data_IF_144024119546
#
_entry.id   IF_144024119546
#
_cell.length_a   1.000
_cell.length_b   1.000
_cell.length_c   1.000
_cell.angle_alpha   90.00
_cell.angle_beta   90.00
_cell.angle_gamma   90.00
#
_symmetry.space_group_name_H-M   'P 1'
#
loop_
_entity.id
_entity.type
_entity.pdbx_description
1 polymer ?
#
# COMPACT_ATOMS: atom_id res chain seq x y z
N UNK A 1 -9.08 -0.60 -8.67
CA UNK A 1 -7.45 -0.14 -8.21
C UNK A 1 -6.92 -1.00 -8.74
N UNK A 2 -6.11 -0.28 -9.38
CA UNK A 2 -4.23 -1.12 -10.23
C UNK A 2 -3.35 -1.03 -8.95
N UNK A 3 -2.27 -2.04 -8.91
CA UNK A 3 -1.37 -1.86 -7.75
C UNK A 3 -0.06 -1.09 -8.42
N UNK A 4 0.01 -0.80 -9.34
CA UNK A 4 0.60 0.85 -9.37
C UNK A 4 -0.47 1.88 -8.72
N UNK A 5 -1.55 2.19 -8.84
CA UNK A 5 -2.47 3.21 -8.11
C UNK A 5 -2.18 2.77 -6.64
N UNK A 6 -2.17 1.36 -6.18
CA UNK A 6 -2.26 0.96 -4.85
C UNK A 6 -1.26 1.61 -4.17
N UNK A 7 0.11 1.23 -5.13
CA UNK A 7 2.03 1.37 -4.47
C UNK A 7 2.17 2.93 -4.46
N UNK A 8 1.35 4.10 -5.41
CA UNK A 8 1.69 5.51 -5.49
C UNK A 8 0.64 5.88 -3.95
N UNK A 9 -0.83 5.13 -3.62
CA UNK A 9 -1.54 6.03 -2.23
C UNK A 9 -0.68 5.23 -1.28
N UNK A 10 0.04 3.93 -1.12
CA UNK A 10 0.94 3.63 0.02
C UNK A 10 2.05 4.75 0.11
N UNK A 11 2.51 5.56 -1.00
CA UNK A 11 4.23 6.41 -1.16
C UNK A 11 4.74 4.91 -1.44
N UNK A 12 4.81 4.17 -1.86
CA UNK A 12 6.00 3.32 -2.25
C UNK A 12 5.95 2.92 -3.98
N UNK A 13 7.36 2.23 -4.41
CA UNK A 13 7.09 1.84 -5.56
C UNK A 13 6.28 0.50 -5.67
N UNK A 14 6.18 0.40 -7.21
CA UNK A 14 4.99 -1.15 -6.99
C UNK A 14 5.75 -1.89 -7.34
N UNK A 15 6.90 -2.30 -7.65
CA UNK A 15 8.03 -3.43 -6.92
C UNK A 15 8.20 -3.42 -5.46
N UNK A 16 8.01 -2.58 -4.78
CA UNK A 16 8.07 -2.90 -3.86
C UNK A 16 6.66 -3.64 -3.16
N UNK A 17 5.96 -3.13 -3.72
CA UNK A 17 4.83 -3.73 -2.91
C UNK A 17 4.58 -5.03 -3.72
N UNK A 18 5.33 -5.43 -4.61
CA UNK A 18 4.83 -6.86 -5.11
C UNK A 18 6.08 -7.58 -4.75
N UNK A 19 6.61 -7.12 -3.57
CA UNK A 19 7.81 -8.33 -2.60
C UNK A 19 6.92 -8.42 -1.83
N UNK A 20 5.86 -7.77 -1.87
CA UNK A 20 5.19 -7.64 0.00
C UNK A 20 3.77 -8.54 -0.19
N UNK A 21 3.50 -8.26 -1.02
CA UNK A 21 2.01 -9.23 -1.37
C UNK A 21 2.01 -10.97 -1.82
N UNK A 22 3.71 -11.52 -2.34
CA UNK A 22 3.62 -13.03 -2.40
C UNK A 22 4.59 -13.31 -0.68
N UNK A 23 4.76 -12.50 0.53
CA UNK A 23 5.63 -12.57 1.18
C UNK A 23 6.91 -12.69 1.16
N UNK A 24 7.58 -12.49 0.04
CA UNK A 24 8.83 -12.72 -0.32
C UNK A 24 9.70 -11.31 0.72
N UNK A 25 9.25 -10.09 1.33
CA UNK A 25 9.95 -9.24 2.28
C UNK A 25 8.56 -8.83 2.60
N UNK A 26 8.70 -8.25 4.08
CA UNK A 26 7.61 -7.35 5.16
C UNK A 26 8.09 -6.18 4.79
N UNK A 27 6.78 -5.60 5.04
CA UNK A 27 7.17 -4.04 5.51
C UNK A 27 8.13 -3.38 6.19
N UNK A 28 9.06 -2.38 5.72
CA UNK A 28 10.01 -2.19 6.77
C UNK A 28 8.94 -0.85 7.34
N UNK A 29 9.58 -0.10 8.27
CA UNK A 29 9.44 0.64 9.36
C UNK A 29 8.26 1.87 8.65
N UNK A 30 9.01 2.80 8.11
CA UNK A 30 7.73 3.69 7.17
C UNK A 30 6.44 2.99 6.76
N UNK A 31 6.85 2.07 5.61
CA UNK A 31 5.53 1.01 5.33
C UNK A 31 4.38 0.56 5.72
N UNK A 32 4.85 0.08 7.09
CA UNK A 32 3.85 -0.16 8.18
C UNK A 32 2.54 0.86 8.25
N UNK A 33 2.92 1.93 8.49
CA UNK A 33 2.10 3.04 9.08
C UNK A 33 1.01 3.03 7.92
N UNK A 34 1.51 3.70 6.80
CA UNK A 34 0.68 3.71 5.31
C UNK A 34 -0.22 2.16 5.55
N UNK A 35 0.34 0.96 5.35
CA UNK A 35 -0.55 -0.29 5.34
C UNK A 35 -1.58 0.02 6.71
N UNK A 36 -1.09 0.57 8.06
CA UNK A 36 -2.21 0.14 8.54
C UNK A 36 -3.14 1.43 8.68
N UNK A 37 -2.95 2.43 8.41
CA UNK A 37 -3.58 3.68 7.49
C UNK A 37 -4.90 3.03 6.66
N UNK A 38 -4.39 2.16 5.95
CA UNK A 38 -5.12 1.56 5.10
C UNK A 38 -6.13 0.47 5.63
N UNK A 39 -5.89 -0.13 6.30
CA UNK A 39 -6.81 -1.08 6.77
C UNK A 39 -7.72 -0.31 7.53
N UNK A 40 -7.42 0.26 8.54
CA UNK A 40 -8.15 1.74 9.53
C UNK A 40 -9.16 2.39 8.64
N UNK A 41 -8.62 2.97 7.60
CA UNK A 41 -9.73 3.87 6.89
C UNK A 41 -9.77 3.02 5.10
N UNK A 42 -10.13 2.34 4.89
CA UNK A 42 -10.38 1.42 3.69
C UNK A 42 -11.19 2.77 2.87
N UNK A 43 -12.41 3.24 3.57
CA UNK A 43 -12.93 4.80 2.62
C UNK A 43 -12.19 5.93 2.15
N UNK A 44 -11.53 6.44 2.81
CA UNK A 44 -10.50 7.10 2.36
C UNK A 44 -9.64 6.75 1.32
N UNK A 45 -9.22 5.26 1.53
CA UNK A 45 -8.27 5.25 0.00
C UNK A 45 -9.17 4.71 -0.97
N UNK A 46 -10.36 4.32 -1.02
CA UNK A 46 -11.34 4.34 -1.82
C UNK A 46 -11.52 5.51 -2.72
N UNK A 47 -12.18 6.79 -1.85
CA UNK A 47 -12.19 8.07 -2.02
C UNK A 47 -10.81 8.68 -3.08
N UNK A 48 -9.78 8.55 -2.72
CA UNK A 48 -7.99 8.91 -3.36
C UNK A 48 -7.74 8.09 -4.51
N UNK A 49 -8.67 6.87 -4.37
CA UNK A 49 -8.46 5.71 -5.76
C UNK A 49 -9.83 6.11 -7.16
N UNK A 50 -10.39 6.66 -6.90
CA UNK A 50 -11.84 7.60 -7.44
C UNK A 50 -11.28 8.92 -8.68
#
# INVERSE_FOLDING_TARGET
MTQAQFATLLGVLVRTLQEWEPGRREPSGSAKSPLLIALRYPKVLRELAA
#
